data_IF_850344799995
#
_entry.id   IF_850344799995
#
_cell.length_a   1.000
_cell.length_b   1.000
_cell.length_c   1.000
_cell.angle_alpha   90.00
_cell.angle_beta   90.00
_cell.angle_gamma   90.00
#
_symmetry.space_group_name_H-M   'P 1'
#
loop_
_entity.id
_entity.type
_entity.pdbx_description
1 polymer ?
#
# COMPACT_ATOMS: atom_id res chain seq x y z
N UNK A 1 -23.71 -20.05 29.53
CA UNK A 1 -23.74 -19.22 29.89
C UNK A 1 -24.41 -19.36 31.34
N UNK A 2 -24.29 -18.91 33.16
CA UNK A 2 -24.93 -18.58 34.22
C UNK A 2 -26.11 -18.40 33.64
N UNK A 3 -27.19 -18.69 34.14
CA UNK A 3 -28.14 -17.61 34.51
C UNK A 3 -28.34 -16.66 35.72
N UNK A 4 -29.14 -15.99 35.87
CA UNK A 4 -29.48 -15.04 37.13
C UNK A 4 -29.82 -16.50 38.18
N UNK A 5 -30.35 -16.97 37.95
CA UNK A 5 -31.09 -18.39 39.08
C UNK A 5 -29.68 -18.93 39.06
N UNK A 6 -29.38 -19.36 38.25
CA UNK A 6 -28.03 -19.99 39.15
C UNK A 6 -26.87 -19.16 40.21
N UNK A 7 -26.77 -17.82 39.62
CA UNK A 7 -25.99 -16.75 40.29
C UNK A 7 -26.65 -16.92 41.73
N UNK A 8 -28.14 -16.56 41.94
CA UNK A 8 -28.96 -16.79 43.29
C UNK A 8 -28.92 -17.86 43.70
N UNK A 9 -28.99 -19.21 43.17
CA UNK A 9 -28.36 -20.15 43.75
C UNK A 9 -26.91 -20.69 44.40
N UNK A 10 -26.16 -20.01 43.75
CA UNK A 10 -24.57 -19.47 44.41
C UNK A 10 -24.41 -18.88 45.29
N UNK A 11 -25.42 -17.99 45.65
CA UNK A 11 -25.15 -16.97 46.62
C UNK A 11 -25.68 -18.13 48.33
N UNK A 12 -26.92 -18.62 47.83
CA UNK A 12 -27.63 -19.23 49.00
C UNK A 12 -27.34 -20.44 49.26
N UNK A 13 -26.43 -20.77 48.53
CA UNK A 13 -25.71 -22.11 49.04
C UNK A 13 -23.96 -21.85 49.34
N UNK A 14 -23.69 -20.47 49.30
CA UNK A 14 -22.24 -20.09 49.81
C UNK A 14 -21.20 -19.88 49.78
N UNK A 15 -21.51 -20.85 48.19
CA UNK A 15 -20.40 -20.35 46.91
C UNK A 15 -19.80 -19.33 46.99
N UNK A 16 -20.62 -18.26 46.97
CA UNK A 16 -19.91 -17.05 46.45
C UNK A 16 -20.82 -15.86 47.21
N UNK A 17 -20.17 -14.94 47.58
CA UNK A 17 -20.93 -13.72 48.17
C UNK A 17 -21.91 -13.29 47.68
N UNK A 18 -22.84 -12.16 48.54
CA UNK A 18 -24.13 -11.26 47.35
C UNK A 18 -23.42 -10.28 46.93
N UNK A 19 -22.07 -9.57 47.43
CA UNK A 19 -21.48 -8.58 46.98
C UNK A 19 -20.55 -8.87 45.52
N UNK A 20 -20.22 -10.18 45.41
CA UNK A 20 -19.69 -10.81 44.76
C UNK A 20 -20.16 -10.94 43.37
N UNK A 21 -21.89 -11.86 43.47
CA UNK A 21 -22.99 -11.85 42.66
C UNK A 21 -22.70 -10.36 42.05
N UNK A 22 -23.38 -9.74 42.47
CA UNK A 22 -23.80 -8.55 42.04
C UNK A 22 -22.80 -7.39 41.13
N UNK A 23 -21.25 -7.19 41.88
CA UNK A 23 -19.89 -6.80 41.44
C UNK A 23 -19.98 -7.73 39.69
N UNK A 24 -20.12 -9.06 40.07
CA UNK A 24 -20.45 -9.80 38.19
C UNK A 24 -21.74 -9.33 37.74
N UNK A 25 -22.58 -9.12 37.72
CA UNK A 25 -23.73 -8.54 37.22
C UNK A 25 -23.55 -7.06 36.71
N UNK A 26 -22.62 -6.29 37.47
CA UNK A 26 -22.23 -4.92 36.67
C UNK A 26 -21.56 -4.89 35.97
N UNK A 27 -20.60 -5.85 35.80
CA UNK A 27 -18.96 -6.20 35.14
C UNK A 27 -19.97 -6.91 33.98
N UNK A 28 -20.76 -7.56 34.10
CA UNK A 28 -21.16 -7.89 32.74
C UNK A 28 -22.25 -7.21 32.00
N UNK A 29 -22.97 -6.40 32.58
CA UNK A 29 -24.13 -5.46 32.19
C UNK A 29 -22.64 -4.30 31.49
N UNK A 30 -21.16 -3.93 31.99
CA UNK A 30 -21.05 -2.94 31.63
C UNK A 30 -20.15 -3.70 30.26
N UNK A 31 -19.62 -4.81 30.17
CA UNK A 31 -19.37 -5.44 28.70
C UNK A 31 -20.19 -5.60 27.73
N UNK A 32 -21.62 -5.77 27.88
CA UNK A 32 -22.96 -5.82 26.88
C UNK A 32 -23.12 -4.32 26.51
N UNK A 33 -22.53 -3.37 27.33
CA UNK A 33 -22.62 -2.14 26.62
C UNK A 33 -21.53 -1.74 26.30
N UNK A 34 -20.50 -2.20 26.06
CA UNK A 34 -19.16 -1.99 25.64
C UNK A 34 -18.59 -2.51 24.27
N UNK A 35 -19.33 -3.81 23.96
CA UNK A 35 -19.62 -4.03 22.84
C UNK A 35 -20.73 -3.60 21.49
N UNK A 36 -20.28 -2.08 20.71
CA UNK A 36 -21.54 -2.30 19.95
C UNK A 36 -21.93 -3.40 19.03
N UNK A 37 -22.63 -3.98 18.77
CA UNK A 37 -23.22 -4.67 17.65
C UNK A 37 -23.12 -3.60 16.43
N UNK A 38 -23.13 -2.54 16.61
CA UNK A 38 -23.58 -1.84 15.38
C UNK A 38 -22.30 -1.69 14.81
N UNK A 39 -21.16 -1.78 15.35
CA UNK A 39 -19.58 -1.97 14.54
C UNK A 39 -19.61 -2.41 13.38
N UNK A 40 -20.68 -3.02 13.06
CA UNK A 40 -19.86 -3.82 11.51
C UNK A 40 -21.15 -3.41 10.59
N UNK A 41 -22.37 -3.03 11.06
CA UNK A 41 -22.85 -1.87 10.21
C UNK A 41 -22.42 -0.95 9.49
N UNK A 42 -21.65 -0.29 10.20
CA UNK A 42 -20.98 1.01 10.06
C UNK A 42 -19.76 0.59 9.03
N UNK A 43 -19.06 -0.70 8.96
CA UNK A 43 -18.38 -1.10 8.19
C UNK A 43 -18.48 -1.13 6.91
N UNK A 44 -19.89 -1.88 6.43
CA UNK A 44 -20.19 -2.45 5.23
C UNK A 44 -20.93 -0.59 4.34
N UNK A 45 -21.14 0.25 5.35
CA UNK A 45 -21.74 1.88 4.77
C UNK A 45 -20.43 2.35 4.28
N UNK A 46 -19.38 2.58 5.41
CA UNK A 46 -18.56 3.06 4.91
C UNK A 46 -17.66 2.53 4.25
N UNK A 47 -17.66 1.02 4.15
CA UNK A 47 -16.72 0.24 2.64
C UNK A 47 -17.43 0.96 1.27
N UNK A 48 -18.77 1.56 0.98
CA UNK A 48 -18.92 1.83 0.05
C UNK A 48 -18.08 3.02 -0.59
N UNK A 49 -18.14 4.14 0.26
CA UNK A 49 -17.36 5.18 0.07
C UNK A 49 -16.16 5.11 -0.27
N UNK A 50 -15.39 4.47 0.39
CA UNK A 50 -14.19 3.73 -0.04
C UNK A 50 -14.23 2.99 -1.88
N UNK A 51 -15.14 2.74 -2.02
CA UNK A 51 -15.35 2.23 -3.15
C UNK A 51 -15.42 3.04 -4.14
N UNK A 52 -16.62 4.25 -4.04
CA UNK A 52 -16.28 5.50 -5.57
C UNK A 52 -14.45 6.36 -5.21
N UNK A 53 -14.78 6.47 -3.95
CA UNK A 53 -13.03 7.13 -3.54
C UNK A 53 -11.96 6.99 -4.78
N UNK A 54 -11.68 5.27 -4.52
CA UNK A 54 -10.79 4.30 -5.18
C UNK A 54 -11.21 4.60 -6.61
N UNK A 55 -12.52 4.43 -7.39
CA UNK A 55 -12.70 4.55 -8.56
C UNK A 55 -12.37 6.15 -9.06
N UNK A 56 -12.51 7.41 -8.61
CA UNK A 56 -11.81 8.68 -9.16
C UNK A 56 -10.84 8.64 -8.81
N UNK A 57 -10.16 7.81 -7.79
CA UNK A 57 -8.41 8.01 -7.31
C UNK A 57 -7.95 7.41 -8.68
N UNK A 58 -8.52 5.88 -9.37
CA UNK A 58 -7.76 5.53 -10.22
C UNK A 58 -8.16 5.60 -11.77
N UNK A 59 -9.67 6.53 -12.29
CA UNK A 59 -9.85 7.52 -13.01
C UNK A 59 -8.58 8.93 -13.33
N UNK A 60 -8.37 9.48 -12.20
CA UNK A 60 -7.19 10.31 -12.01
C UNK A 60 -6.43 9.73 -12.11
N UNK A 61 -5.65 9.01 -11.70
CA UNK A 61 -3.88 7.94 -12.26
C UNK A 61 -3.81 8.03 -13.23
N UNK A 62 -4.77 7.17 -13.90
CA UNK A 62 -4.90 6.54 -15.40
C UNK A 62 -5.03 8.12 -16.59
N UNK A 63 -5.73 9.33 -15.79
CA UNK A 63 -5.65 10.59 -16.82
C UNK A 63 -4.01 11.26 -16.61
N UNK A 64 -3.45 11.48 -15.21
CA UNK A 64 -1.94 11.70 -15.16
C UNK A 64 -1.27 10.78 -15.86
N UNK A 65 -1.36 9.48 -16.07
CA UNK A 65 -0.55 8.89 -16.74
C UNK A 65 -0.67 9.37 -18.36
N UNK A 66 -2.03 9.09 -18.84
CA UNK A 66 -1.63 10.02 -20.14
C UNK A 66 -1.50 11.20 -20.28
N UNK A 67 -1.83 12.29 -19.68
CA UNK A 67 -1.33 13.07 -19.72
C UNK A 67 0.78 13.34 -19.98
N UNK A 68 0.66 12.68 -18.75
CA UNK A 68 2.45 12.80 -18.58
C UNK A 68 2.86 11.87 -20.03
N UNK A 69 1.94 10.82 -20.50
CA UNK A 69 2.69 10.48 -21.94
C UNK A 69 2.33 11.30 -23.08
N UNK A 70 1.48 12.57 -23.21
CA UNK A 70 1.27 13.43 -24.37
C UNK A 70 1.94 14.57 -23.73
N UNK A 71 2.43 14.55 -22.50
CA UNK A 71 3.79 15.78 -22.21
C UNK A 71 5.11 15.37 -22.89
N UNK A 72 5.12 14.10 -23.18
CA UNK A 72 6.27 13.65 -23.43
C UNK A 72 6.65 11.85 -24.04
N UNK A 73 6.10 11.98 -25.63
CA UNK A 73 5.91 10.51 -26.03
C UNK A 73 7.08 10.16 -26.24
N UNK A 74 7.63 8.81 -25.13
CA UNK A 74 8.49 8.07 -25.56
C UNK A 74 7.93 7.03 -26.65
N UNK A 75 8.67 6.64 -27.64
CA UNK A 75 8.16 6.02 -28.85
C UNK A 75 8.35 4.40 -28.38
N UNK A 76 9.14 3.93 -27.37
CA UNK A 76 9.44 2.75 -27.05
C UNK A 76 9.58 2.29 -25.78
N UNK A 77 9.42 2.96 -25.15
CA UNK A 77 9.71 3.08 -23.09
C UNK A 77 8.27 3.66 -22.75
N UNK A 78 8.45 3.13 -21.52
CA UNK A 78 7.18 3.84 -20.25
C UNK A 78 7.90 5.23 -20.65
N UNK A 79 6.68 6.00 -20.75
CA UNK A 79 6.94 7.65 -20.21
C UNK A 79 7.41 8.10 -18.99
N UNK A 80 8.91 8.50 -18.70
CA UNK A 80 9.68 9.29 -17.65
C UNK A 80 8.43 10.01 -16.67
N UNK A 81 7.70 10.48 -17.83
CA UNK A 81 6.83 11.72 -17.29
C UNK A 81 5.80 11.49 -16.79
N UNK A 82 5.07 10.21 -17.30
CA UNK A 82 4.10 9.62 -16.58
C UNK A 82 4.03 9.08 -15.73
N UNK A 83 5.24 8.07 -15.22
CA UNK A 83 5.70 7.59 -14.23
C UNK A 83 5.77 8.91 -13.27
N UNK A 84 6.18 9.75 -13.28
CA UNK A 84 6.66 10.89 -12.18
C UNK A 84 5.28 11.85 -11.80
N UNK A 85 4.22 11.78 -12.90
CA UNK A 85 3.21 12.64 -12.62
C UNK A 85 2.13 11.71 -11.39
N UNK A 86 2.26 10.29 -12.13
CA UNK A 86 1.33 9.23 -11.13
C UNK A 86 1.66 9.26 -9.78
N UNK A 87 3.41 8.83 -9.81
CA UNK A 87 3.69 8.76 -8.59
C UNK A 87 3.39 10.11 -7.70
N UNK A 88 3.42 11.03 -7.98
CA UNK A 88 3.55 12.69 -7.54
C UNK A 88 2.07 12.62 -7.24
N UNK A 89 0.94 12.58 -8.08
CA UNK A 89 -0.60 12.50 -7.52
C UNK A 89 -0.53 11.59 -6.89
N UNK A 90 -0.01 10.82 -6.47
CA UNK A 90 -0.12 9.77 -5.65
C UNK A 90 0.06 9.87 -4.34
N UNK A 91 1.22 10.71 -3.98
CA UNK A 91 1.48 10.56 -3.00
C UNK A 91 1.09 11.89 -2.30
N UNK A 92 0.42 12.98 -3.27
CA UNK A 92 -0.16 14.23 -2.73
C UNK A 92 -1.72 13.58 -2.00
N UNK A 93 -2.37 12.51 -2.97
CA UNK A 93 -3.57 12.44 -2.58
C UNK A 93 -3.47 11.59 -1.41
N UNK A 94 -2.10 10.36 -1.16
CA UNK A 94 -2.24 9.70 0.11
C UNK A 94 -2.00 10.24 1.43
N UNK A 95 -1.42 11.83 1.27
CA UNK A 95 -1.47 12.73 2.72
C UNK A 95 -2.70 13.34 2.88
N UNK A 96 -3.73 13.23 1.81
CA UNK A 96 -5.42 13.31 2.07
C UNK A 96 -6.31 12.02 2.60
N UNK A 97 -5.83 11.03 1.74
CA UNK A 97 -6.92 9.52 1.82
C UNK A 97 -6.51 8.35 2.66
N UNK A 98 -4.75 8.39 3.19
CA UNK A 98 -4.34 7.52 3.77
C UNK A 98 -4.13 8.48 5.11
N UNK A 99 -3.21 9.43 5.03
CA UNK A 99 -3.18 10.15 6.19
C UNK A 99 -4.34 10.96 7.53
N UNK A 100 -4.94 11.60 6.60
CA UNK A 100 -5.91 12.27 6.90
C UNK A 100 -7.47 11.40 7.33
N UNK A 101 -7.69 10.68 6.22
CA UNK A 101 -9.52 10.00 6.46
C UNK A 101 -9.32 8.87 6.78
N UNK A 102 -7.46 8.07 6.45
CA UNK A 102 -7.88 6.89 7.02
C UNK A 102 -8.49 5.47 6.26
N UNK A 103 -8.58 5.84 5.01
CA UNK A 103 -9.40 4.51 4.03
C UNK A 103 -8.66 3.65 3.48
N UNK A 104 -9.02 2.53 3.62
CA UNK A 104 -7.72 1.53 3.32
C UNK A 104 -7.67 0.95 1.90
N UNK A 105 -9.39 0.88 1.46
CA UNK A 105 -8.95 0.67 -0.33
C UNK A 105 -7.85 1.24 -1.27
N UNK A 106 -8.63 3.10 -1.30
CA UNK A 106 -7.84 3.63 -1.92
C UNK A 106 -6.27 4.03 -1.60
N UNK A 107 -5.56 3.64 -0.36
CA UNK A 107 -4.88 3.54 0.20
C UNK A 107 -3.66 2.51 -0.50
N UNK A 108 -4.15 1.82 -0.83
CA UNK A 108 -3.52 0.48 -1.49
C UNK A 108 -3.30 0.72 -2.62
N UNK A 109 -3.86 1.54 -3.64
CA UNK A 109 -4.02 2.08 -4.78
C UNK A 109 -3.00 2.82 -4.91
N UNK A 110 -3.04 4.22 -3.82
CA UNK A 110 -2.20 5.48 -4.16
C UNK A 110 -0.95 4.58 -3.95
N UNK A 111 -0.54 3.68 -2.80
CA UNK A 111 0.68 3.14 -2.64
C UNK A 111 1.22 2.24 -4.35
N UNK A 112 0.46 1.37 -4.26
CA UNK A 112 0.95 0.58 -5.83
C UNK A 112 0.98 1.68 -6.92
N UNK A 113 0.55 2.48 -7.07
CA UNK A 113 0.58 3.81 -7.86
C UNK A 113 2.19 4.83 -7.77
N UNK A 114 2.52 4.82 -6.31
CA UNK A 114 2.83 5.67 -6.04
C UNK A 114 4.95 4.90 -6.23
N UNK A 115 4.43 3.33 -5.88
CA UNK A 115 5.14 2.94 -6.04
C UNK A 115 6.21 2.68 -7.23
N UNK A 116 4.57 2.16 -8.53
CA UNK A 116 5.22 2.01 -9.86
C UNK A 116 5.29 3.02 -10.51
N UNK A 117 4.40 3.94 -10.11
CA UNK A 117 5.06 5.34 -10.88
C UNK A 117 6.46 6.05 -10.80
N UNK A 118 7.42 5.97 -9.58
CA UNK A 118 8.41 6.06 -9.23
C UNK A 118 9.41 4.67 -10.28
N UNK A 119 9.24 3.37 -10.24
CA UNK A 119 9.45 3.01 -10.86
C UNK A 119 9.66 2.78 -12.48
N UNK A 120 8.34 3.20 -13.06
CA UNK A 120 8.65 3.35 -14.20
C UNK A 120 8.93 4.35 -14.99
N UNK A 121 9.04 5.90 -13.82
CA UNK A 121 9.32 6.62 -14.40
C UNK A 121 10.66 6.75 -14.44
N UNK A 122 11.90 6.30 -13.94
CA UNK A 122 13.25 5.94 -13.66
C UNK A 122 13.59 4.56 -14.55
N UNK A 123 12.82 3.73 -14.90
CA UNK A 123 13.11 2.52 -16.10
C UNK A 123 12.99 3.41 -17.57
N UNK A 124 11.61 4.06 -17.01
CA UNK A 124 12.08 4.87 -18.72
C UNK A 124 12.86 5.75 -18.92
N UNK A 125 13.27 6.30 -17.94
CA UNK A 125 14.44 6.89 -18.18
C UNK A 125 15.55 6.47 -18.35
N UNK A 126 15.86 5.10 -18.08
CA UNK A 126 17.06 4.59 -17.92
C UNK A 126 16.85 3.89 -19.62
N UNK A 127 15.63 3.70 -20.25
CA UNK A 127 15.58 3.32 -21.51
C UNK A 127 15.95 4.42 -22.23
N UNK A 128 15.63 5.39 -21.84
CA UNK A 128 15.66 6.59 -23.34
C UNK A 128 17.03 6.73 -23.61
N UNK A 129 18.22 6.51 -21.98
CA UNK A 129 19.81 7.00 -22.19
C UNK A 129 20.42 5.98 -22.82
N UNK A 130 19.82 4.65 -22.82
CA UNK A 130 20.32 3.37 -23.09
C UNK A 130 20.06 3.20 -24.56
N UNK A 131 18.82 3.70 -25.16
CA UNK A 131 18.06 3.19 -26.37
C UNK A 131 17.49 1.63 -26.47
N UNK A 132 16.70 1.30 -27.57
CA UNK A 132 16.51 0.00 -28.16
C UNK A 132 16.80 -0.63 -28.54
N UNK A 133 18.32 -0.78 -29.44
CA UNK A 133 19.06 -1.34 -29.81
C UNK A 133 20.47 -1.40 -29.05
N UNK A 134 20.60 -1.23 -27.75
CA UNK A 134 22.01 -1.45 -26.75
C UNK A 134 23.11 -2.35 -27.61
N UNK A 135 24.36 -1.78 -27.76
CA UNK A 135 25.20 -2.53 -28.27
C UNK A 135 25.91 -3.53 -26.78
N UNK A 136 26.57 -4.18 -26.85
CA UNK A 136 26.74 -5.18 -25.53
C UNK A 136 27.50 -4.10 -23.88
N UNK A 137 28.09 -2.94 -24.61
CA UNK A 137 28.77 -1.96 -23.50
C UNK A 137 27.30 -1.49 -22.78
N UNK A 138 26.56 -1.25 -23.53
CA UNK A 138 24.66 -0.25 -23.39
C UNK A 138 23.76 -1.17 -22.82
N UNK A 139 23.79 -2.60 -23.19
CA UNK A 139 23.12 -3.45 -22.08
C UNK A 139 23.69 -3.47 -20.71
N UNK A 140 24.90 -3.75 -20.65
CA UNK A 140 25.27 -3.70 -19.39
C UNK A 140 25.12 -2.15 -18.09
N UNK A 141 25.22 -0.97 -19.47
CA UNK A 141 24.45 -0.16 -18.16
C UNK A 141 23.08 0.25 -18.52
N UNK A 142 22.34 -0.43 -19.29
CA UNK A 142 20.80 -0.75 -19.29
C UNK A 142 20.83 -1.47 -17.81
N UNK A 143 21.33 -2.51 -17.44
CA UNK A 143 20.91 -3.41 -16.32
C UNK A 143 21.22 -2.58 -14.90
N UNK A 144 22.49 -1.71 -15.06
CA UNK A 144 22.71 -1.21 -13.87
C UNK A 144 22.36 0.02 -13.56
N UNK A 145 21.36 0.87 -14.38
CA UNK A 145 19.94 1.80 -14.39
C UNK A 145 18.98 1.33 -13.90
N UNK A 146 18.66 0.27 -14.48
CA UNK A 146 17.60 -0.71 -13.61
C UNK A 146 17.77 -0.85 -12.59
N UNK A 147 19.09 -1.77 -11.98
CA UNK A 147 19.09 -1.87 -10.13
C UNK A 147 19.41 -0.60 -9.43
N UNK A 148 20.01 0.31 -10.33
CA UNK A 148 19.63 1.76 -9.84
C UNK A 148 18.21 2.06 -9.63
N UNK A 149 17.70 2.01 -10.33
CA UNK A 149 16.00 2.45 -10.26
C UNK A 149 15.32 1.71 -9.52
N UNK A 150 15.49 0.14 -9.28
CA UNK A 150 14.97 -0.40 -8.14
C UNK A 150 15.27 -0.11 -6.83
N UNK A 151 16.86 0.18 -6.48
CA UNK A 151 16.94 0.68 -5.27
C UNK A 151 16.66 2.10 -5.15
N UNK A 152 16.46 2.80 -5.75
CA UNK A 152 15.57 4.14 -5.57
C UNK A 152 13.96 3.97 -5.28
N UNK A 153 13.54 3.06 -6.14
CA UNK A 153 12.24 2.95 -5.48
C UNK A 153 11.93 2.00 -4.20
N UNK A 154 12.47 1.35 -3.65
CA UNK A 154 12.89 0.77 -2.27
C UNK A 154 13.12 1.57 -1.31
N UNK A 155 13.66 2.82 -1.57
CA UNK A 155 14.31 3.55 -1.04
C UNK A 155 12.55 4.80 -0.68
N UNK A 156 12.18 5.08 -1.86
CA UNK A 156 10.88 5.49 -2.10
C UNK A 156 9.94 4.49 -1.10
N UNK A 157 10.01 3.38 -1.57
CA UNK A 157 8.74 2.84 -0.52
C UNK A 157 9.19 2.75 1.13
N UNK A 158 10.23 3.19 1.33
CA UNK A 158 10.71 3.50 2.82
C UNK A 158 10.28 4.47 3.55
N UNK A 159 10.42 5.62 2.06
CA UNK A 159 9.68 6.71 2.43
C UNK A 159 8.17 7.04 2.62
N UNK A 160 7.40 6.13 1.61
CA UNK A 160 6.41 6.16 1.96
C UNK A 160 5.42 5.48 3.63
N UNK A 161 6.57 4.03 3.66
CA UNK A 161 6.16 3.74 4.61
C UNK A 161 6.43 4.43 6.43
N UNK A 162 7.50 5.34 6.30
CA UNK A 162 7.23 5.96 7.11
C UNK A 162 6.49 6.86 7.51
N UNK A 163 6.23 7.68 6.39
CA UNK A 163 4.80 8.96 6.26
C UNK A 163 3.77 8.02 6.66
N UNK A 164 3.37 7.25 5.93
CA UNK A 164 1.78 6.53 6.24
C UNK A 164 1.29 5.04 6.59
N UNK A 165 2.24 4.72 7.41
CA UNK A 165 2.63 3.74 7.90
C UNK A 165 1.68 2.28 7.50
N UNK A 166 1.64 2.24 6.38
CA UNK A 166 0.74 1.10 5.20
C UNK A 166 1.52 -0.23 5.79
N UNK A 167 1.08 -0.82 5.77
CA UNK A 167 1.90 -2.63 6.36
C UNK A 167 2.38 -3.07 4.80
N UNK A 168 1.59 -2.95 3.88
CA UNK A 168 1.64 -3.47 3.07
C UNK A 168 3.12 -2.60 1.51
N UNK A 169 3.28 -1.57 2.11
CA UNK A 169 4.29 -1.04 1.39
C UNK A 169 5.85 -2.08 1.94
N UNK A 170 6.01 -2.28 2.67
CA UNK A 170 7.45 -3.96 2.96
C UNK A 170 6.97 -4.68 1.70
N UNK A 171 5.97 -5.37 1.33
CA UNK A 171 5.94 -6.03 0.22
C UNK A 171 6.06 -5.35 -1.01
N UNK A 172 5.78 -4.33 -1.33
CA UNK A 172 6.49 -3.84 -2.23
C UNK A 172 8.00 -3.02 -2.06
N UNK A 173 8.51 -2.69 -1.40
CA UNK A 173 9.48 -2.44 -1.25
C UNK A 173 10.65 -3.88 -1.32
N UNK A 174 9.93 -5.16 -0.78
CA UNK A 174 11.12 -5.98 -0.92
C UNK A 174 11.29 -6.12 -2.41
N UNK A 175 9.88 -6.28 -3.17
CA UNK A 175 9.72 -6.64 -4.43
C UNK A 175 10.81 -5.45 -5.48
N UNK A 176 10.49 -4.33 -5.64
CA UNK A 176 11.76 -3.41 -5.52
C UNK A 176 13.16 -3.71 -5.32
N UNK A 177 13.64 -4.47 -4.04
CA UNK A 177 14.95 -4.82 -3.99
C UNK A 177 14.83 -6.30 -5.10
N UNK A 178 14.02 -7.00 -4.66
CA UNK A 178 13.70 -8.22 -5.56
C UNK A 178 14.45 -7.88 -7.23
N UNK A 179 14.08 -6.96 -7.48
CA UNK A 179 13.82 -6.22 -9.03
C UNK A 179 15.78 -5.90 -8.75
N UNK A 180 16.40 -5.19 -8.02
CA UNK A 180 17.34 -4.85 -7.68
C UNK A 180 18.60 -6.39 -8.00
N UNK A 181 18.35 -7.14 -7.40
CA UNK A 181 18.92 -8.63 -7.23
C UNK A 181 19.16 -8.65 -8.45
N UNK A 182 18.14 -9.29 -9.30
CA UNK A 182 18.16 -9.86 -10.87
C UNK A 182 18.60 -8.90 -11.87
N UNK A 183 18.19 -7.83 -11.62
CA UNK A 183 19.36 -6.72 -12.68
C UNK A 183 20.37 -6.61 -12.41
N UNK A 184 21.06 -6.61 -10.97
CA UNK A 184 22.56 -7.08 -11.07
C UNK A 184 23.01 -8.19 -11.94
N UNK A 185 22.24 -9.47 -11.07
CA UNK A 185 22.82 -10.48 -11.98
C UNK A 185 22.67 -11.13 -13.41
N UNK A 186 21.88 -9.83 -14.08
CA UNK A 186 21.95 -9.75 -15.19
C UNK A 186 23.16 -8.95 -15.72
N UNK A 187 23.43 -8.05 -15.46
CA UNK A 187 24.08 -7.36 -15.70
C UNK A 187 26.01 -7.73 -15.24
N UNK A 188 26.06 -8.47 -14.30
CA UNK A 188 27.55 -9.25 -13.35
C UNK A 188 27.41 -10.70 -14.64
N UNK A 189 26.44 -11.07 -15.54
CA UNK A 189 26.75 -12.32 -16.63
C UNK A 189 27.05 -11.21 -18.07
N UNK A 190 26.36 -10.21 -18.29
CA UNK A 190 26.60 -9.50 -19.51
C UNK A 190 26.37 -10.47 -20.79
N UNK A 191 26.37 -9.84 -22.18
CA UNK A 191 25.45 -10.33 -23.03
C UNK A 191 27.02 -11.18 -23.53
N UNK A 192 26.50 -12.38 -24.09
CA UNK A 192 27.48 -13.40 -24.77
C UNK A 192 28.25 -12.87 -25.75
N UNK A 193 29.28 -12.41 -26.19
CA UNK A 193 29.98 -12.05 -26.86
C UNK A 193 29.81 -13.01 -28.35
N UNK A 194 29.03 -13.76 -28.76
CA UNK A 194 28.85 -14.19 -29.98
C UNK A 194 29.00 -13.42 -31.55
#
# INVERSE_FOLDING_TARGET
MYSQQDLNSAVAAGAISAEAADALRAHVAAQNDSVPADAEHFRLITGFNDVFVSIGVVILLVAMAAIGGAIYESSNAPSPVAGALVAGTAWLLAEFFTRKKRMALPSIILLLAFVGGVFFALVGLSLEIVGTNPGPTQETVGALLIALAGLITAAAAWLHWKRFMVPITIAAGTAALAATVVALIVAAIGPNSD
#
